data_IF_987839663040
#
_entry.id   IF_987839663040
#
_cell.length_a   1.000
_cell.length_b   1.000
_cell.length_c   1.000
_cell.angle_alpha   90.00
_cell.angle_beta   90.00
_cell.angle_gamma   90.00
#
_symmetry.space_group_name_H-M   'P 1'
#
loop_
_entity.id
_entity.type
_entity.pdbx_description
1 polymer ?
#
# COMPACT_ATOMS: atom_id res chain seq x y z
N UNK A 1 29.38 0.67 -7.20
CA UNK A 1 28.27 1.54 -7.20
C UNK A 1 27.04 0.21 -7.19
N UNK A 2 26.67 -0.44 -6.09
CA UNK A 2 25.63 -1.47 -6.74
C UNK A 2 24.14 -0.79 -6.61
N UNK A 3 23.75 -1.06 -7.28
CA UNK A 3 22.92 -0.40 -8.53
C UNK A 3 21.20 -1.42 -8.15
N UNK A 4 20.42 -0.40 -6.98
CA UNK A 4 19.02 -1.33 -6.57
C UNK A 4 18.23 -1.96 -7.87
N UNK A 5 17.82 -2.76 -8.04
CA UNK A 5 17.30 -3.40 -9.44
C UNK A 5 15.99 -3.42 -9.35
N UNK A 6 15.32 -2.63 -10.09
CA UNK A 6 13.54 -2.48 -10.43
C UNK A 6 13.47 -3.62 -11.38
N UNK A 7 12.12 -4.55 -10.72
CA UNK A 7 11.74 -5.76 -11.29
C UNK A 7 9.94 -5.26 -11.76
N UNK A 8 10.36 -6.00 -12.99
CA UNK A 8 8.78 -5.19 -14.19
C UNK A 8 8.28 -6.36 -14.40
N UNK A 9 8.60 -7.49 -13.79
CA UNK A 9 7.29 -8.82 -13.46
C UNK A 9 7.22 -9.47 -12.29
N UNK A 10 5.63 -10.11 -11.73
CA UNK A 10 5.91 -10.70 -11.06
C UNK A 10 6.71 -12.31 -10.79
N UNK A 11 7.04 -12.47 -12.38
CA UNK A 11 7.85 -13.96 -12.38
C UNK A 11 9.25 -13.25 -12.01
N UNK A 12 9.67 -12.22 -11.56
CA UNK A 12 11.17 -11.65 -11.37
C UNK A 12 10.70 -11.71 -9.90
N UNK A 13 9.97 -11.22 -9.46
CA UNK A 13 9.94 -11.27 -8.08
C UNK A 13 9.63 -12.14 -6.99
N UNK A 14 9.22 -13.28 -7.48
CA UNK A 14 9.07 -14.49 -7.16
C UNK A 14 10.57 -15.59 -6.96
N UNK A 15 10.92 -15.19 -8.74
CA UNK A 15 11.92 -15.54 -8.86
C UNK A 15 13.71 -15.51 -7.76
N UNK A 16 13.34 -13.61 -7.42
CA UNK A 16 14.25 -13.48 -6.66
C UNK A 16 13.63 -13.27 -5.11
N UNK A 17 12.49 -13.83 -4.60
CA UNK A 17 12.23 -14.25 -3.26
C UNK A 17 12.42 -15.70 -3.06
N UNK A 18 12.80 -16.27 -4.25
CA UNK A 18 12.86 -18.28 -3.85
C UNK A 18 14.51 -18.05 -4.26
N UNK A 19 15.22 -17.67 -5.39
CA UNK A 19 16.76 -18.26 -5.73
C UNK A 19 17.52 -17.12 -4.97
N UNK A 20 17.36 -16.02 -4.99
CA UNK A 20 18.19 -15.04 -3.94
C UNK A 20 18.35 -15.06 -2.72
N UNK A 21 17.24 -15.76 -2.11
CA UNK A 21 17.07 -15.51 -0.58
C UNK A 21 17.61 -16.83 0.20
N UNK A 22 18.31 -17.52 -0.77
CA UNK A 22 18.83 -18.88 -0.46
C UNK A 22 19.99 -18.67 0.87
N UNK A 23 20.47 -17.52 0.73
CA UNK A 23 21.52 -17.38 1.06
C UNK A 23 21.76 -16.06 2.00
N UNK A 24 20.89 -15.36 1.45
CA UNK A 24 20.67 -13.80 1.85
C UNK A 24 19.34 -13.35 2.08
N UNK A 25 19.41 -12.08 2.55
CA UNK A 25 17.71 -11.88 2.94
C UNK A 25 17.73 -11.02 1.63
N UNK A 26 16.19 -10.70 1.07
CA UNK A 26 15.73 -10.58 0.03
C UNK A 26 14.82 -9.09 0.78
N UNK A 27 15.46 -7.84 0.37
CA UNK A 27 14.21 -6.79 0.36
C UNK A 27 13.72 -6.58 -0.61
N UNK A 28 12.54 -6.03 -0.22
CA UNK A 28 11.73 -5.67 -1.94
C UNK A 28 11.18 -4.38 -1.13
N UNK A 29 11.42 -2.99 -1.92
CA UNK A 29 10.14 -1.90 -1.53
C UNK A 29 9.03 -1.89 -2.69
N UNK A 30 7.94 -2.05 -2.87
CA UNK A 30 6.62 -1.89 -3.40
C UNK A 30 6.19 -0.67 -3.36
N UNK A 31 5.96 0.21 -4.24
CA UNK A 31 4.93 1.46 -3.75
C UNK A 31 4.32 2.00 -5.52
N UNK A 32 3.82 3.15 -5.58
CA UNK A 32 3.37 3.59 -6.98
C UNK A 32 4.34 4.58 -6.99
N UNK A 33 4.82 5.69 -8.03
CA UNK A 33 4.95 6.75 -8.12
C UNK A 33 4.18 7.73 -8.73
N UNK A 34 3.13 8.09 -7.90
CA UNK A 34 1.88 8.77 -8.29
C UNK A 34 2.36 10.19 -7.90
N UNK A 35 3.13 10.79 -8.78
CA UNK A 35 2.75 12.59 -8.56
C UNK A 35 1.26 13.00 -8.16
N UNK A 36 0.52 13.78 -7.38
CA UNK A 36 -0.97 14.31 -7.45
C UNK A 36 -0.90 14.45 -8.82
N UNK A 37 -0.45 14.86 -9.84
CA UNK A 37 -0.59 15.46 -11.02
C UNK A 37 -1.03 14.53 -12.01
N UNK A 38 -0.31 13.39 -11.97
CA UNK A 38 -0.75 11.96 -12.86
C UNK A 38 -1.88 11.18 -11.99
N UNK A 39 -2.28 10.88 -10.67
CA UNK A 39 -3.27 10.72 -10.49
C UNK A 39 -4.36 11.48 -10.95
N UNK A 40 -3.92 13.38 -10.76
CA UNK A 40 -5.49 13.44 -11.13
C UNK A 40 -5.86 13.66 -13.05
N UNK A 41 -4.96 13.35 -13.56
CA UNK A 41 -5.18 13.41 -15.00
C UNK A 41 -5.82 12.04 -15.32
N UNK A 42 -5.33 10.66 -14.34
CA UNK A 42 -5.51 9.80 -14.77
C UNK A 42 -7.33 9.14 -13.75
N UNK A 43 -7.66 10.33 -12.62
CA UNK A 43 -9.18 10.29 -12.43
C UNK A 43 -9.67 11.17 -13.81
N UNK A 44 -9.25 12.03 -14.03
CA UNK A 44 -9.95 12.94 -15.20
C UNK A 44 -10.25 12.14 -16.25
N UNK A 45 -9.40 11.22 -17.13
CA UNK A 45 -9.30 10.14 -17.59
C UNK A 45 -10.60 9.06 -17.16
N UNK A 46 -10.16 8.67 -16.53
CA UNK A 46 -11.17 7.40 -15.93
C UNK A 46 -12.73 7.99 -16.06
N UNK A 47 -13.18 9.38 -15.34
CA UNK A 47 -13.99 9.71 -15.39
C UNK A 47 -14.97 9.81 -16.78
N UNK A 48 -14.25 10.20 -17.48
CA UNK A 48 -14.10 10.57 -19.13
C UNK A 48 -14.59 9.49 -20.09
N UNK A 49 -14.55 8.46 -19.49
CA UNK A 49 -14.88 6.59 -20.27
C UNK A 49 -15.72 6.19 -19.77
N UNK A 50 -17.03 7.08 -19.85
CA UNK A 50 -18.59 6.70 -19.50
C UNK A 50 -18.90 5.59 -20.80
N UNK A 51 -19.97 4.53 -20.31
CA UNK A 51 -20.63 3.28 -20.36
C UNK A 51 -20.44 3.75 -22.16
N UNK A 52 -19.79 2.60 -23.30
CA UNK A 52 -20.67 2.74 -24.52
C UNK A 52 -21.45 1.84 -24.30
N UNK A 53 -23.20 2.59 -24.99
CA UNK A 53 -24.55 1.96 -24.61
C UNK A 53 -24.68 0.62 -25.94
N UNK A 54 -24.18 -0.56 -25.45
CA UNK A 54 -24.91 -1.23 -26.56
C UNK A 54 -26.67 -1.44 -25.87
N UNK A 55 -27.04 -0.89 -26.88
CA UNK A 55 -28.98 -1.04 -27.02
C UNK A 55 -29.32 -2.16 -27.99
N UNK A 56 -29.50 -3.09 -26.72
CA UNK A 56 -30.67 -4.62 -27.41
C UNK A 56 -31.57 -4.22 -26.48
N UNK A 57 -32.65 -4.60 -27.67
CA UNK A 57 -34.15 -3.85 -28.19
C UNK A 57 -34.64 -5.36 -27.20
N UNK A 58 -35.52 -5.10 -26.17
CA UNK A 58 -36.67 -5.93 -25.15
C UNK A 58 -37.91 -5.74 -25.65
N UNK A 59 -39.06 -6.54 -25.67
CA UNK A 59 -40.08 -6.20 -26.12
C UNK A 59 -41.10 -5.93 -25.05
N UNK A 60 -42.53 -5.33 -24.97
CA UNK A 60 -43.99 -5.78 -24.31
C UNK A 60 -44.19 -6.70 -24.30
N UNK A 61 -44.47 -7.31 -22.94
CA UNK A 61 -45.52 -8.16 -22.36
C UNK A 61 -46.21 -8.04 -21.07
N UNK A 62 -47.51 -8.14 -21.31
CA UNK A 62 -48.72 -7.88 -19.98
C UNK A 62 -48.77 -8.90 -19.52
N UNK A 63 -49.22 -9.08 -18.64
CA UNK A 63 -50.57 -9.01 -17.07
C UNK A 63 -50.23 -9.99 -15.83
N UNK A 64 -50.81 -8.67 -14.83
CA UNK A 64 -51.98 -9.73 -13.95
C UNK A 64 -51.38 -10.31 -12.74
N UNK A 65 -51.89 -10.22 -11.49
CA UNK A 65 -52.70 -10.73 -9.94
C UNK A 65 -51.74 -10.92 -9.19
N UNK A 66 -51.52 -11.18 -8.08
CA UNK A 66 -52.71 -10.39 -7.17
C UNK A 66 -52.30 -10.10 -5.78
N UNK A 67 -52.78 -9.20 -5.21
CA UNK A 67 -52.82 -8.97 -3.94
C UNK A 67 -51.99 -9.85 -2.42
N UNK A 68 -51.54 -9.45 -1.44
CA UNK A 68 -51.75 -8.48 -0.28
C UNK A 68 -51.00 -7.94 0.40
N UNK A 69 -51.17 -6.70 1.48
CA UNK A 69 -52.45 -6.84 2.19
C UNK A 69 -52.14 -5.39 3.17
N UNK A 70 -52.86 -4.74 3.79
CA UNK A 70 -52.90 -3.29 4.46
C UNK A 70 -52.44 -3.46 5.86
N UNK A 71 -51.69 -2.73 6.38
CA UNK A 71 -52.20 -2.16 7.78
C UNK A 71 -51.56 -0.44 7.84
N UNK A 72 -52.39 0.02 8.72
CA UNK A 72 -52.31 1.49 9.11
C UNK A 72 -51.94 1.50 9.98
N UNK A 73 -50.91 2.45 10.91
CA UNK A 73 -51.16 3.66 11.82
C UNK A 73 -49.97 4.82 11.74
N UNK A 74 -51.13 5.93 11.66
CA UNK A 74 -50.95 7.41 12.33
C UNK A 74 -49.44 8.46 12.21
N UNK A 75 -49.10 9.44 11.58
CA UNK A 75 -48.47 10.50 12.27
C UNK A 75 -48.16 10.96 13.64
N UNK A 76 -47.10 11.22 14.35
CA UNK A 76 -46.70 12.08 15.07
C UNK A 76 -45.74 12.87 14.09
N UNK A 77 -45.56 14.29 14.37
CA UNK A 77 -44.65 15.46 14.24
C UNK A 77 -43.37 16.07 15.21
N UNK A 78 -42.32 16.96 14.62
CA UNK A 78 -41.46 17.42 15.05
C UNK A 78 -40.70 16.50 16.27
N UNK A 79 -39.08 16.97 16.48
CA UNK A 79 -39.00 18.12 16.31
C UNK A 79 -37.29 17.94 15.69
N UNK A 80 -36.28 19.44 15.69
CA UNK A 80 -35.05 19.47 15.31
C UNK A 80 -33.92 19.25 16.18
N UNK A 81 -32.81 18.60 15.43
CA UNK A 81 -31.66 18.13 15.75
C UNK A 81 -30.62 18.07 14.81
N UNK A 82 -29.68 19.54 14.17
CA UNK A 82 -28.87 19.26 13.70
C UNK A 82 -27.61 18.81 13.53
N UNK A 83 -26.97 17.85 12.70
CA UNK A 83 -25.48 17.61 12.85
C UNK A 83 -24.56 18.24 11.34
N UNK A 84 -24.10 19.10 11.15
CA UNK A 84 -23.20 19.37 10.09
C UNK A 84 -23.18 18.29 9.25
N UNK A 85 -23.32 17.82 8.32
CA UNK A 85 -22.94 16.67 7.46
C UNK A 85 -22.56 17.78 6.28
N UNK A 86 -21.21 17.73 6.51
CA UNK A 86 -20.34 18.89 5.53
C UNK A 86 -19.60 17.89 4.17
N UNK A 87 -20.55 18.24 3.40
CA UNK A 87 -20.58 17.80 2.06
C UNK A 87 -19.56 18.17 1.47
N UNK A 88 -18.43 17.07 1.41
CA UNK A 88 -16.89 17.64 0.88
C UNK A 88 -17.45 17.53 -0.63
N UNK A 89 -17.38 18.97 -0.61
CA UNK A 89 -17.13 19.06 -2.43
C UNK A 89 -16.13 18.65 -3.47
N UNK A 90 -16.04 18.07 -4.23
CA UNK A 90 -15.20 16.96 -5.25
C UNK A 90 -13.88 17.40 -5.34
N UNK A 91 -13.92 19.25 -5.30
CA UNK A 91 -12.81 20.23 -5.15
C UNK A 91 -12.07 20.08 -3.89
N UNK A 92 -13.18 19.82 -2.96
CA UNK A 92 -11.84 19.48 -1.45
C UNK A 92 -11.52 18.38 -1.64
N UNK A 93 -12.03 17.54 -1.83
CA UNK A 93 -12.07 15.75 -1.93
C UNK A 93 -10.31 15.88 -2.99
N UNK A 94 -10.54 16.55 -4.18
CA UNK A 94 -9.25 16.08 -4.87
C UNK A 94 -7.97 17.15 -4.45
N UNK A 95 -8.25 17.88 -4.06
CA UNK A 95 -7.06 19.04 -3.17
C UNK A 95 -6.48 17.96 -2.12
N UNK A 96 -7.09 17.28 -0.83
CA UNK A 96 -7.15 17.01 -0.03
C UNK A 96 -5.98 15.23 -0.83
N UNK A 97 -6.53 14.63 -1.43
CA UNK A 97 -5.69 13.58 -2.37
C UNK A 97 -4.51 14.17 -3.13
N UNK A 98 -4.87 15.30 -3.22
CA UNK A 98 -3.68 15.72 -4.46
C UNK A 98 -2.03 16.31 -3.14
N UNK A 99 -2.52 16.54 -1.73
CA UNK A 99 -2.17 17.25 -1.09
C UNK A 99 -0.91 15.76 -0.24
N UNK A 100 -2.05 14.56 -0.20
CA UNK A 100 -1.80 13.10 0.52
C UNK A 100 -0.98 12.62 -0.64
N UNK A 101 -0.82 12.47 -2.52
CA UNK A 101 -0.13 11.79 -3.29
C UNK A 101 1.12 12.61 -3.18
N UNK A 102 1.08 13.90 -2.95
CA UNK A 102 2.26 14.38 -3.22
C UNK A 102 3.35 14.21 -1.49
N UNK A 103 2.81 13.69 -0.27
CA UNK A 103 3.55 13.29 0.81
C UNK A 103 3.78 12.04 0.11
N UNK A 104 2.77 11.09 -0.33
CA UNK A 104 3.60 9.62 -0.70
C UNK A 104 4.35 9.66 -1.66
N UNK A 105 4.64 10.51 -2.26
CA UNK A 105 5.81 10.50 -3.04
C UNK A 105 7.08 10.97 -2.53
N UNK A 106 7.18 12.01 -1.44
CA UNK A 106 8.12 12.26 -0.92
C UNK A 106 8.54 11.43 -0.39
N UNK A 107 7.84 10.73 1.02
CA UNK A 107 8.10 9.53 1.41
C UNK A 107 9.14 8.91 1.19
N UNK A 108 8.18 7.99 0.06
CA UNK A 108 8.71 7.07 -0.77
C UNK A 108 10.36 7.15 -1.48
N UNK A 109 10.79 8.33 -2.44
CA UNK A 109 11.89 9.26 -2.82
C UNK A 109 12.85 8.91 -1.32
N UNK A 110 12.02 9.39 0.03
CA UNK A 110 12.96 9.27 1.21
C UNK A 110 13.72 8.14 1.33
N UNK A 111 12.70 6.97 1.19
CA UNK A 111 12.84 5.61 1.07
C UNK A 111 14.29 5.29 0.70
N UNK A 112 13.85 5.56 -0.70
CA UNK A 112 14.69 4.98 -1.92
C UNK A 112 16.13 5.58 -1.75
N UNK A 113 16.47 6.75 -1.14
CA UNK A 113 17.74 7.39 -1.24
C UNK A 113 18.27 6.38 -0.09
N UNK A 114 17.77 6.04 1.40
CA UNK A 114 18.10 5.61 2.30
C UNK A 114 18.61 4.05 1.78
N UNK A 115 17.82 3.50 1.05
CA UNK A 115 18.25 2.11 0.68
C UNK A 115 19.53 1.77 -0.35
N UNK A 116 19.27 2.92 -1.25
CA UNK A 116 20.47 2.99 -2.06
C UNK A 116 21.77 3.95 -1.43
N UNK A 117 21.63 3.87 0.15
CA UNK A 117 22.71 3.99 0.90
C UNK A 117 23.47 3.06 1.50
N UNK A 118 22.26 2.27 2.13
CA UNK A 118 22.37 0.92 2.22
C UNK A 118 22.90 -0.38 1.59
N UNK A 119 22.87 -0.19 0.48
CA UNK A 119 22.69 -1.19 -0.47
C UNK A 119 24.32 -1.79 -0.35
N UNK A 120 25.14 -0.48 -0.65
CA UNK A 120 26.66 -1.22 -0.47
C UNK A 120 27.09 -1.54 0.81
N UNK A 121 26.72 -1.07 1.92
CA UNK A 121 26.91 -1.52 2.95
C UNK A 121 26.74 -3.07 3.73
N UNK A 122 25.37 -3.30 3.33
CA UNK A 122 24.76 -4.72 3.44
C UNK A 122 24.80 -5.98 2.43
N UNK A 123 25.19 -5.44 1.06
CA UNK A 123 25.59 -6.40 -0.13
C UNK A 123 25.88 -7.61 0.36
N UNK A 124 26.86 -8.21 1.27
CA UNK A 124 27.28 -9.46 1.79
C UNK A 124 26.25 -10.04 2.34
N UNK A 125 24.90 -9.69 2.77
CA UNK A 125 24.09 -10.52 3.47
C UNK A 125 22.84 -10.32 3.08
N UNK A 126 22.63 -9.23 2.15
CA UNK A 126 21.26 -8.50 1.45
C UNK A 126 21.59 -8.22 0.23
N UNK A 127 20.00 -8.32 -0.52
CA UNK A 127 20.15 -7.93 -1.56
C UNK A 127 18.88 -7.14 -1.62
N UNK A 128 18.52 -6.31 -2.57
CA UNK A 128 17.71 -5.24 -2.54
C UNK A 128 16.95 -5.19 -4.14
N UNK A 129 15.54 -4.85 -3.80
CA UNK A 129 14.78 -4.50 -5.32
C UNK A 129 13.66 -3.83 -5.09
N UNK A 130 13.36 -3.06 -5.75
CA UNK A 130 12.09 -2.35 -6.23
C UNK A 130 10.94 -2.73 -6.67
N UNK A 131 9.59 -2.36 -6.56
CA UNK A 131 8.88 -3.00 -7.88
C UNK A 131 7.80 -1.59 -7.86
N UNK A 132 7.06 -1.71 -9.10
CA UNK A 132 6.04 -0.30 -8.87
C UNK A 132 4.63 -1.12 -9.11
N UNK A 133 4.17 -0.67 -8.06
CA UNK A 133 2.58 -1.81 -8.01
C UNK A 133 1.63 -1.46 -8.45
N UNK A 134 1.45 -0.53 -9.60
CA UNK A 134 0.93 -0.18 -11.09
C UNK A 134 1.27 -1.46 -12.03
N UNK A 135 2.87 -1.76 -11.83
CA UNK A 135 3.19 -2.38 -13.23
C UNK A 135 2.97 -3.94 -12.79
N UNK A 136 3.23 -4.32 -11.77
CA UNK A 136 3.49 -5.52 -11.30
C UNK A 136 2.09 -5.58 -10.13
N UNK A 137 0.86 -5.58 -10.07
CA UNK A 137 -0.14 -5.55 -9.37
C UNK A 137 -0.19 -7.02 -8.68
N UNK A 138 -0.43 -8.07 -9.32
CA UNK A 138 -0.35 -9.56 -8.77
C UNK A 138 0.02 -9.65 -7.04
N UNK A 139 0.69 -8.84 -6.59
CA UNK A 139 1.32 -9.16 -4.92
C UNK A 139 -0.08 -7.95 -4.05
N UNK A 140 -0.54 -7.18 -4.76
CA UNK A 140 -1.56 -5.68 -4.25
C UNK A 140 -2.48 -6.51 -3.52
N UNK A 141 -3.79 -7.14 -3.61
CA UNK A 141 -3.98 -8.32 -2.90
C UNK A 141 -3.55 -9.18 -2.12
N UNK A 142 -2.50 -9.85 -2.46
CA UNK A 142 -1.74 -10.86 -1.05
C UNK A 142 -1.13 -9.87 -0.20
N UNK A 143 -0.38 -9.01 -0.42
CA UNK A 143 0.21 -8.55 0.51
C UNK A 143 -0.42 -6.67 1.02
N UNK A 144 -1.48 -6.34 0.94
CA UNK A 144 -2.35 -5.75 1.42
C UNK A 144 -2.00 -4.28 0.75
N UNK A 145 -1.31 -3.94 -0.67
CA UNK A 145 -0.60 -3.26 -1.02
C UNK A 145 -1.52 -2.21 -1.46
N UNK A 146 -1.05 -0.79 -1.94
CA UNK A 146 -2.00 0.17 -2.41
C UNK A 146 -3.15 0.60 -1.73
N UNK A 147 -3.28 -0.11 -0.36
CA UNK A 147 -4.28 1.26 0.38
C UNK A 147 -4.27 2.94 0.80
N UNK A 148 -5.01 4.13 0.15
CA UNK A 148 -4.25 5.34 -0.03
C UNK A 148 -3.74 5.61 1.20
N UNK A 149 -3.53 5.28 2.11
CA UNK A 149 -3.03 5.43 3.66
C UNK A 149 -1.24 5.23 3.59
N UNK A 150 -0.90 4.22 2.62
CA UNK A 150 0.28 3.64 2.61
C UNK A 150 1.34 4.10 1.21
N UNK A 151 2.86 5.02 1.85
CA UNK A 151 3.28 5.63 0.55
C UNK A 151 4.04 4.92 0.11
N UNK A 152 4.08 3.59 0.76
CA UNK A 152 5.38 2.40 0.27
C UNK A 152 5.41 0.90 1.18
N UNK A 153 5.72 0.24 0.70
CA UNK A 153 5.76 -1.11 1.43
C UNK A 153 7.21 -1.46 1.21
N UNK A 154 8.05 -1.80 2.39
CA UNK A 154 9.19 -2.97 2.48
C UNK A 154 8.82 -3.95 3.50
N UNK A 155 9.40 -4.90 2.74
CA UNK A 155 9.29 -6.42 3.13
C UNK A 155 10.37 -6.98 2.80
N UNK A 156 10.79 -8.51 3.73
CA UNK A 156 11.99 -9.07 3.78
C UNK A 156 11.86 -10.43 3.85
N UNK A 157 12.46 -10.91 3.05
CA UNK A 157 12.48 -12.66 2.43
C UNK A 157 13.45 -13.01 2.93
N UNK A 158 13.67 -14.15 3.50
CA UNK A 158 14.67 -15.48 3.69
C UNK A 158 14.30 -16.84 2.95
N UNK A 159 14.98 -17.56 2.29
CA UNK A 159 14.74 -18.78 2.32
C UNK A 159 13.02 -19.43 1.37
N UNK A 160 12.68 -18.35 0.51
CA UNK A 160 11.15 -18.41 0.62
C UNK A 160 10.04 -18.60 1.70
N UNK A 161 10.72 -17.68 2.54
CA UNK A 161 9.85 -17.08 3.62
C UNK A 161 9.78 -15.69 4.03
N UNK A 162 8.41 -14.81 4.38
CA UNK A 162 8.60 -13.21 4.47
C UNK A 162 8.85 -13.52 6.24
N UNK A 163 9.43 -12.26 6.66
CA UNK A 163 10.34 -11.89 7.55
C UNK A 163 9.48 -11.38 8.55
N UNK A 164 8.74 -11.20 8.94
CA UNK A 164 8.16 -10.24 10.40
C UNK A 164 9.15 -10.01 10.76
N UNK A 165 8.96 -8.14 11.04
CA UNK A 165 9.79 -7.79 11.49
C UNK A 165 8.88 -6.44 12.67
N UNK A 166 9.22 -6.50 14.26
CA UNK A 166 8.37 -6.20 15.25
C UNK A 166 9.17 -4.78 15.38
N UNK A 167 8.80 -3.85 14.87
CA UNK A 167 9.23 -2.63 15.14
C UNK A 167 8.62 -1.56 16.52
N UNK A 168 7.51 -1.93 16.47
CA UNK A 168 6.95 -1.37 17.65
C UNK A 168 5.28 -0.57 17.11
N UNK A 169 4.93 -0.61 15.60
CA UNK A 169 4.26 0.43 15.25
C UNK A 169 3.00 -0.70 14.87
N UNK A 170 3.09 -1.58 15.61
CA UNK A 170 1.99 -2.84 15.08
C UNK A 170 1.49 -3.08 13.99
N UNK A 171 2.22 -2.93 13.12
CA UNK A 171 2.39 -3.53 11.50
C UNK A 171 3.77 -4.41 11.47
N UNK A 172 3.81 -5.79 11.69
CA UNK A 172 5.05 -6.32 11.82
C UNK A 172 5.38 -6.76 10.26
N UNK A 173 4.25 -6.70 9.03
CA UNK A 173 4.18 -7.57 7.79
C UNK A 173 4.77 -6.73 6.39
N UNK A 174 4.73 -5.41 6.99
CA UNK A 174 5.45 -4.12 6.25
C UNK A 174 6.04 -3.36 6.73
N UNK A 175 7.34 -2.60 6.65
CA UNK A 175 7.44 -1.16 6.74
C UNK A 175 6.97 -0.23 6.01
N UNK A 176 5.59 0.59 6.42
CA UNK A 176 4.95 1.66 5.76
C UNK A 176 5.23 3.28 5.89
N UNK A 177 5.97 3.76 6.78
CA UNK A 177 6.11 4.17 7.15
C UNK A 177 7.94 5.45 6.99
N UNK A 178 7.90 6.06 6.99
CA UNK A 178 9.16 6.85 7.05
C UNK A 178 9.74 7.78 8.21
N UNK A 179 10.32 7.29 9.44
CA UNK A 179 10.92 8.32 10.39
C UNK A 179 12.05 7.82 10.64
N UNK A 180 12.86 7.36 9.71
CA UNK A 180 14.44 7.29 9.98
C UNK A 180 15.04 8.54 9.95
N UNK A 181 16.47 8.94 10.92
CA UNK A 181 17.11 9.71 10.42
C UNK A 181 18.48 9.50 10.03
N UNK A 182 19.15 8.43 10.35
CA UNK A 182 20.43 8.22 9.63
C UNK A 182 19.90 6.68 9.27
N UNK A 183 21.01 5.99 8.38
CA UNK A 183 21.52 4.71 7.89
C UNK A 183 21.18 3.53 8.97
N UNK A 184 21.56 3.96 10.65
CA UNK A 184 22.19 3.35 11.86
C UNK A 184 20.65 2.88 11.96
N UNK A 185 19.54 3.95 11.68
CA UNK A 185 18.12 3.20 12.15
C UNK A 185 17.52 2.32 11.84
N UNK A 186 18.09 2.01 10.24
CA UNK A 186 17.17 1.10 9.37
C UNK A 186 18.30 0.06 9.50
N UNK A 187 19.17 0.19 9.39
CA UNK A 187 20.57 -1.39 9.53
C UNK A 187 20.08 -2.40 10.34
N UNK A 188 19.73 -1.68 12.11
CA UNK A 188 19.27 -3.56 12.69
C UNK A 188 17.88 -3.44 12.36
N UNK A 189 17.36 -2.96 11.62
CA UNK A 189 15.77 -4.16 11.22
C UNK A 189 16.57 -4.86 10.23
N UNK A 190 17.36 -4.61 8.84
CA UNK A 190 17.94 -5.53 8.45
C UNK A 190 18.80 -6.53 9.20
N UNK A 191 19.57 -6.40 9.76
CA UNK A 191 20.61 -7.58 10.54
C UNK A 191 19.56 -8.21 11.74
N UNK A 192 18.64 -7.76 12.00
CA UNK A 192 17.58 -8.33 12.84
C UNK A 192 16.70 -9.47 12.02
N UNK A 193 15.88 -9.03 10.71
CA UNK A 193 15.26 -10.16 9.84
C UNK A 193 16.48 -11.07 9.35
N UNK A 194 17.98 -10.47 8.55
CA UNK A 194 18.81 -11.83 8.37
C UNK A 194 18.94 -12.84 9.28
N UNK A 195 20.00 -12.29 10.63
CA UNK A 195 19.38 -13.59 12.08
C UNK A 195 18.46 -14.30 12.60
N UNK A 196 16.95 -13.49 12.25
CA UNK A 196 15.84 -14.20 12.08
C UNK A 196 16.02 -15.29 11.25
N UNK A 197 15.78 -14.82 9.93
CA UNK A 197 16.38 -15.68 8.30
C UNK A 197 17.02 -16.83 8.88
N UNK A 198 18.70 -16.59 9.19
CA UNK A 198 19.58 -17.42 9.32
C UNK A 198 19.14 -18.60 10.47
N UNK A 199 18.28 -18.26 11.85
CA UNK A 199 17.55 -18.97 12.79
C UNK A 199 16.57 -19.72 12.37
N UNK A 200 15.93 -19.62 11.26
CA UNK A 200 14.26 -20.48 10.56
C UNK A 200 13.67 -20.04 11.05
N UNK A 201 13.68 -18.28 11.84
CA UNK A 201 12.24 -17.70 12.57
C UNK A 201 11.60 -17.20 11.54
N UNK A 202 10.33 -16.72 11.19
CA UNK A 202 9.90 -16.02 10.71
C UNK A 202 9.00 -14.56 11.13
N UNK A 203 9.44 -14.72 12.86
CA UNK A 203 8.90 -12.92 12.91
C UNK A 203 10.08 -13.33 14.08
N UNK A 204 10.64 -11.90 14.15
CA UNK A 204 11.67 -11.04 15.75
C UNK A 204 11.26 -10.19 15.76
N UNK A 205 11.64 -9.41 17.07
CA UNK A 205 11.50 -8.25 17.37
C UNK A 205 13.03 -7.31 17.25
N UNK A 206 12.82 -6.36 16.83
CA UNK A 206 14.08 -5.26 16.62
C UNK A 206 13.89 -4.46 17.77
N UNK A 207 15.15 -4.47 18.64
CA UNK A 207 15.51 -3.50 19.90
C UNK A 207 15.15 -1.95 19.68
N UNK A 208 15.48 -1.43 18.67
CA UNK A 208 14.84 -0.29 17.69
C UNK A 208 13.73 -0.16 17.69
N UNK A 209 12.65 0.74 18.26
CA UNK A 209 11.19 0.84 18.29
C UNK A 209 11.17 1.87 17.84
N UNK A 210 9.71 2.29 17.12
CA UNK A 210 9.07 3.59 16.36
C UNK A 210 7.41 3.21 16.87
N UNK A 211 7.21 4.36 17.58
CA UNK A 211 6.10 4.52 18.52
C UNK A 211 5.17 4.96 17.63
N UNK A 212 3.57 4.67 17.41
CA UNK A 212 2.85 5.19 16.40
C UNK A 212 2.48 6.86 16.88
N UNK A 213 2.74 7.13 18.04
CA UNK A 213 2.80 8.54 18.44
C UNK A 213 4.03 9.68 17.63
N UNK A 214 5.76 9.13 17.35
CA UNK A 214 6.40 9.69 16.84
C UNK A 214 5.72 9.73 15.30
N UNK A 215 5.12 8.77 14.61
CA UNK A 215 4.71 8.94 13.53
C UNK A 215 3.63 10.38 12.83
N UNK A 216 3.33 10.95 14.02
CA UNK A 216 2.32 12.20 13.79
C UNK A 216 3.18 13.55 14.26
N UNK A 217 4.76 13.49 14.36
CA UNK A 217 5.33 15.10 13.77
C UNK A 217 5.62 15.28 12.65
#
# INVERSE_FOLDING_TARGET
MTNIITLHSAWDVDRHIVLDSADKLVLIRFSSYTSAETEAEEYSRSTQRGPTTSASTAVEGSLASSSSALSTRKHKRCDAGGVDGRVVTSVTAAALLSTNANEHYLRTRQMDALLSELAPKVCKYCTMYFVDTREVTAFNDLYELGHDRDPFAVMLFYRNRHIRVDVGTGNNNKINFFAFEDLYDFLPIVDAAYKAGRQGRSIISCDRKFSTVALRR
#
